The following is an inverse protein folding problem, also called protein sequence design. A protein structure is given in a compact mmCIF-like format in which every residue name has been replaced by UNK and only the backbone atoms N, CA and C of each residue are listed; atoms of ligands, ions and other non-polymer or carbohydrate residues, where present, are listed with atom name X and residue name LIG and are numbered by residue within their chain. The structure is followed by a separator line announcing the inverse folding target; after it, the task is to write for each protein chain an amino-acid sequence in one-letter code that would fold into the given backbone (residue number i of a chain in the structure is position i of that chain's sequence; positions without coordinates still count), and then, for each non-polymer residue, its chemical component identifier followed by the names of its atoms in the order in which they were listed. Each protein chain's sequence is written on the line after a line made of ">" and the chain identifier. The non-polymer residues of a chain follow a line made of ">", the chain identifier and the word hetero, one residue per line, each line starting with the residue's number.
data_IF_764021612333
#
_entry.id   IF_764021612333
#
_cell.length_a   1.000
_cell.length_b   1.000
_cell.length_c   1.000
_cell.angle_alpha   90.00
_cell.angle_beta   90.00
_cell.angle_gamma   90.00
#
_symmetry.space_group_name_H-M   'P 1'
#
loop_
_entity.id
_entity.type
_entity.pdbx_description
1 polymer ?
2 polymer ?
3 water ?
#
# COMPACT_ATOMS: atom_id res chain seq x y z
N UNK A 3 24.88 -16.67 12.80
CA UNK A 3 25.14 -15.57 13.72
C UNK A 3 24.41 -14.29 13.30
N UNK A 4 25.18 -13.27 12.93
CA UNK A 4 24.66 -11.96 12.60
C UNK A 4 24.78 -11.70 11.11
N UNK A 5 23.70 -11.23 10.49
CA UNK A 5 23.67 -10.92 9.07
C UNK A 5 22.42 -10.11 8.76
N UNK A 6 22.55 -9.23 7.76
CA UNK A 6 21.45 -8.45 7.24
C UNK A 6 21.13 -8.92 5.83
N UNK A 7 19.84 -9.00 5.51
CA UNK A 7 19.38 -9.51 4.22
C UNK A 7 18.37 -8.56 3.61
N UNK A 8 18.46 -8.37 2.29
CA UNK A 8 17.59 -7.49 1.54
C UNK A 8 16.91 -8.27 0.43
N UNK A 9 15.60 -8.11 0.31
CA UNK A 9 14.81 -8.77 -0.74
C UNK A 9 14.39 -7.72 -1.76
N UNK A 10 15.11 -7.54 -2.86
CA UNK A 10 14.81 -6.44 -3.78
C UNK A 10 13.46 -6.55 -4.46
N UNK A 11 12.88 -7.76 -4.55
CA UNK A 11 11.60 -7.94 -5.21
C UNK A 11 10.42 -7.86 -4.25
N UNK A 12 10.65 -7.46 -3.00
CA UNK A 12 9.56 -7.43 -2.02
C UNK A 12 8.61 -6.28 -2.27
N UNK A 13 9.13 -5.12 -2.64
CA UNK A 13 8.27 -3.96 -2.88
C UNK A 13 7.30 -4.22 -4.03
N UNK A 14 7.79 -4.81 -5.11
CA UNK A 14 6.91 -5.11 -6.25
C UNK A 14 5.91 -6.21 -5.91
N UNK A 15 6.30 -7.16 -5.05
CA UNK A 15 5.39 -8.24 -4.69
C UNK A 15 4.25 -7.74 -3.82
N UNK A 16 4.54 -6.85 -2.87
CA UNK A 16 3.49 -6.29 -2.02
C UNK A 16 2.54 -5.43 -2.85
N UNK A 17 3.09 -4.69 -3.83
CA UNK A 17 2.25 -3.85 -4.66
C UNK A 17 1.31 -4.68 -5.53
N UNK A 18 1.78 -5.82 -6.03
CA UNK A 18 0.91 -6.70 -6.81
C UNK A 18 -0.19 -7.30 -5.95
N UNK A 19 0.11 -7.60 -4.68
CA UNK A 19 -0.94 -8.07 -3.78
C UNK A 19 -1.93 -6.95 -3.48
N UNK A 20 -1.45 -5.73 -3.27
CA UNK A 20 -2.35 -4.59 -3.08
C UNK A 20 -3.20 -4.35 -4.32
N UNK A 21 -2.66 -4.63 -5.51
CA UNK A 21 -3.45 -4.47 -6.73
C UNK A 21 -4.55 -5.52 -6.81
N UNK A 22 -4.24 -6.78 -6.50
CA UNK A 22 -5.25 -7.83 -6.57
C UNK A 22 -6.35 -7.62 -5.55
N UNK A 23 -6.02 -7.08 -4.37
CA UNK A 23 -7.05 -6.72 -3.40
C UNK A 23 -7.98 -5.65 -3.97
N UNK A 24 -7.41 -4.66 -4.67
CA UNK A 24 -8.21 -3.58 -5.23
C UNK A 24 -9.10 -4.08 -6.35
N UNK A 25 -8.59 -4.96 -7.21
CA UNK A 25 -9.38 -5.48 -8.32
C UNK A 25 -10.54 -6.34 -7.82
N UNK A 26 -10.41 -6.93 -6.64
CA UNK A 26 -11.48 -7.72 -6.03
C UNK A 26 -12.18 -6.97 -4.91
N UNK A 27 -11.81 -5.72 -4.66
CA UNK A 27 -12.44 -4.95 -3.61
C UNK A 27 -12.17 -5.44 -2.21
N UNK A 28 -11.10 -6.19 -2.00
CA UNK A 28 -10.78 -6.74 -0.69
C UNK A 28 -10.04 -5.71 0.14
N UNK A 29 -10.50 -5.51 1.39
CA UNK A 29 -9.87 -4.60 2.34
C UNK A 29 -9.79 -3.17 1.80
N UNK A 30 -10.77 -2.78 0.99
CA UNK A 30 -10.83 -1.45 0.41
C UNK A 30 -11.75 -0.57 1.24
N UNK A 31 -11.21 0.51 1.81
CA UNK A 31 -11.97 1.47 2.58
C UNK A 31 -12.31 2.72 1.78
N UNK A 32 -12.09 2.71 0.47
CA UNK A 32 -12.34 3.86 -0.38
C UNK A 32 -12.97 3.39 -1.69
N UNK A 33 -14.06 4.03 -2.09
CA UNK A 33 -14.76 3.68 -3.32
C UNK A 33 -15.17 4.96 -4.04
N UNK A 34 -14.66 5.16 -5.23
CA UNK A 34 -15.01 6.30 -6.07
C UNK A 34 -16.10 5.92 -7.05
N UNK A 35 -17.08 6.81 -7.21
CA UNK A 35 -18.21 6.59 -8.11
C UNK A 35 -18.26 7.81 -9.04
N UNK A 36 -17.81 7.62 -10.29
CA UNK A 36 -17.81 8.70 -11.27
C UNK A 36 -18.78 8.37 -12.39
N UNK A 37 -20.01 8.85 -12.27
CA UNK A 37 -21.06 8.64 -13.29
C UNK A 37 -21.29 7.16 -13.54
N UNK A 38 -21.53 6.41 -12.46
CA UNK A 38 -21.77 4.99 -12.54
C UNK A 38 -20.51 4.14 -12.48
N UNK A 39 -19.40 4.62 -13.02
CA UNK A 39 -18.16 3.87 -12.97
C UNK A 39 -17.60 3.88 -11.55
N UNK A 40 -17.33 2.70 -11.01
CA UNK A 40 -16.86 2.54 -9.64
C UNK A 40 -15.39 2.17 -9.61
N UNK A 41 -14.71 2.61 -8.55
CA UNK A 41 -13.29 2.32 -8.37
C UNK A 41 -13.02 2.16 -6.88
N UNK A 42 -12.59 0.97 -6.46
CA UNK A 42 -12.25 0.71 -5.07
C UNK A 42 -10.74 0.74 -4.90
N UNK A 43 -10.29 1.28 -3.77
CA UNK A 43 -8.87 1.42 -3.51
C UNK A 43 -8.64 1.53 -2.01
N UNK A 44 -7.37 1.52 -1.62
CA UNK A 44 -6.97 1.69 -0.23
C UNK A 44 -6.57 3.13 0.01
N UNK A 45 -7.06 3.71 1.11
CA UNK A 45 -6.72 5.09 1.43
C UNK A 45 -5.24 5.24 1.75
N UNK A 46 -4.59 4.18 2.22
CA UNK A 46 -3.16 4.24 2.49
C UNK A 46 -2.35 4.29 1.20
N UNK A 47 -2.81 3.62 0.15
CA UNK A 47 -2.12 3.66 -1.13
C UNK A 47 -2.36 4.98 -1.83
N UNK A 48 -3.58 5.53 -1.71
CA UNK A 48 -3.88 6.83 -2.31
C UNK A 48 -3.01 7.92 -1.70
N UNK A 49 -2.89 7.93 -0.37
CA UNK A 49 -2.06 8.91 0.30
C UNK A 49 -0.58 8.70 0.03
N UNK A 50 -0.18 7.48 -0.33
CA UNK A 50 1.22 7.19 -0.63
C UNK A 50 1.62 7.64 -2.02
N UNK A 51 0.67 7.75 -2.95
CA UNK A 51 0.97 8.12 -4.34
C UNK A 51 0.52 9.53 -4.70
N UNK A 52 -0.37 10.14 -3.93
CA UNK A 52 -0.92 11.45 -4.25
C UNK A 52 -0.84 12.35 -3.02
N UNK A 53 -0.20 13.51 -3.18
CA UNK A 53 -0.17 14.48 -2.09
C UNK A 53 -1.56 15.04 -1.78
N UNK A 54 -2.43 15.07 -2.78
CA UNK A 54 -3.81 15.51 -2.54
C UNK A 54 -4.51 14.59 -1.55
N UNK A 55 -4.49 13.28 -1.82
CA UNK A 55 -5.12 12.32 -0.91
C UNK A 55 -4.40 12.26 0.42
N UNK A 56 -3.10 12.57 0.45
CA UNK A 56 -2.39 12.64 1.72
C UNK A 56 -2.97 13.74 2.61
N UNK A 57 -3.19 14.92 2.04
CA UNK A 57 -3.77 16.03 2.80
C UNK A 57 -5.27 15.90 3.00
N UNK A 58 -5.91 14.94 2.35
CA UNK A 58 -7.35 14.70 2.54
C UNK A 58 -7.61 13.67 3.62
N UNK A 59 -6.84 12.58 3.64
CA UNK A 59 -7.06 11.51 4.61
C UNK A 59 -6.24 11.69 5.89
N UNK A 60 -5.06 12.28 5.80
CA UNK A 60 -4.20 12.46 6.96
C UNK A 60 -4.46 13.82 7.59
N UNK A 61 -4.11 14.90 6.87
CA UNK A 61 -4.19 16.23 7.46
C UNK A 61 -5.63 16.67 7.67
N UNK A 62 -6.57 16.15 6.89
CA UNK A 62 -8.00 16.38 7.02
C UNK A 62 -8.39 17.84 6.84
N UNK A 63 -7.51 18.68 6.31
CA UNK A 63 -7.80 20.11 6.19
C UNK A 63 -7.04 20.69 5.01
N UNK A 64 -7.42 21.93 4.67
CA UNK A 64 -6.76 22.70 3.61
C UNK A 64 -6.76 21.94 2.28
N UNK A 65 -7.89 21.32 1.96
CA UNK A 65 -8.02 20.52 0.76
C UNK A 65 -9.26 20.97 0.00
N UNK A 66 -9.14 21.08 -1.32
CA UNK A 66 -10.25 21.44 -2.17
C UNK A 66 -11.09 20.18 -2.42
N UNK A 67 -12.41 20.37 -2.55
CA UNK A 67 -13.31 19.26 -2.78
C UNK A 67 -12.88 18.45 -4.00
N UNK A 68 -13.10 17.14 -3.92
CA UNK A 68 -12.63 16.23 -4.96
C UNK A 68 -13.26 16.58 -6.31
N UNK A 69 -12.43 16.65 -7.34
CA UNK A 69 -12.86 16.98 -8.69
C UNK A 69 -12.13 16.06 -9.66
N UNK A 70 -12.88 15.18 -10.33
CA UNK A 70 -12.31 14.22 -11.28
C UNK A 70 -12.87 14.56 -12.66
N UNK A 71 -11.99 14.97 -13.56
CA UNK A 71 -12.43 15.44 -14.87
C UNK A 71 -12.99 14.30 -15.72
N UNK A 72 -12.28 13.18 -15.78
CA UNK A 72 -12.69 12.06 -16.61
C UNK A 72 -12.61 10.77 -15.80
N UNK A 73 -13.61 9.90 -15.98
CA UNK A 73 -13.60 8.61 -15.30
C UNK A 73 -12.49 7.71 -15.83
N UNK A 74 -12.30 7.70 -17.15
CA UNK A 74 -11.22 6.91 -17.72
C UNK A 74 -9.86 7.41 -17.28
N UNK A 75 -9.71 8.72 -17.10
CA UNK A 75 -8.46 9.26 -16.58
C UNK A 75 -8.18 8.85 -15.15
N UNK A 76 -9.23 8.68 -14.34
CA UNK A 76 -9.05 8.24 -12.97
C UNK A 76 -8.63 6.77 -12.91
N UNK A 77 -9.17 5.95 -13.81
CA UNK A 77 -8.79 4.55 -13.83
C UNK A 77 -7.33 4.34 -14.18
N UNK A 78 -6.81 5.16 -15.10
CA UNK A 78 -5.39 5.08 -15.43
C UNK A 78 -4.52 5.55 -14.28
N UNK A 79 -4.98 6.53 -13.51
CA UNK A 79 -4.22 6.99 -12.36
C UNK A 79 -4.15 5.91 -11.29
N UNK A 80 -5.28 5.25 -11.01
CA UNK A 80 -5.28 4.15 -10.05
C UNK A 80 -4.50 2.95 -10.58
N UNK A 81 -4.56 2.70 -11.89
CA UNK A 81 -3.77 1.61 -12.46
C UNK A 81 -2.28 1.85 -12.29
N UNK A 82 -1.86 3.11 -12.44
CA UNK A 82 -0.45 3.44 -12.20
C UNK A 82 -0.08 3.28 -10.74
N UNK A 83 -1.01 3.60 -9.84
CA UNK A 83 -0.72 3.50 -8.40
C UNK A 83 -0.42 2.07 -8.00
N UNK A 84 -1.15 1.11 -8.56
CA UNK A 84 -1.07 -0.28 -8.14
C UNK A 84 -0.20 -1.14 -9.04
N UNK A 85 0.28 -0.61 -10.18
CA UNK A 85 1.11 -1.38 -11.10
C UNK A 85 2.38 -0.68 -11.52
N UNK A 86 2.58 0.59 -11.17
CA UNK A 86 3.72 1.40 -11.57
C UNK A 86 3.84 1.56 -13.08
N UNK A 87 2.81 1.17 -13.84
CA UNK A 87 2.81 1.26 -15.29
C UNK A 87 1.57 2.02 -15.75
N UNK A 88 1.76 2.87 -16.75
CA UNK A 88 0.69 3.77 -17.21
C UNK A 88 0.68 3.77 -18.73
N UNK A 89 -0.40 3.25 -19.32
CA UNK A 89 -0.55 3.25 -20.77
C UNK A 89 -1.10 4.59 -21.22
N UNK A 90 -0.39 5.23 -22.16
CA UNK A 90 -0.73 6.57 -22.62
C UNK A 90 -0.89 6.57 -24.14
N UNK A 91 -1.97 7.20 -24.60
CA UNK A 91 -2.34 7.31 -26.00
C UNK A 91 -2.62 8.77 -26.33
N UNK A 92 -2.44 9.17 -27.58
CA UNK A 92 -2.77 10.56 -27.97
C UNK A 92 -4.24 10.92 -27.77
N UNK A 93 -5.10 9.96 -27.46
CA UNK A 93 -6.52 10.21 -27.24
C UNK A 93 -6.91 10.18 -25.77
N UNK A 94 -5.95 9.94 -24.86
CA UNK A 94 -6.26 9.89 -23.44
C UNK A 94 -5.23 10.59 -22.57
N UNK A 95 -4.15 11.11 -23.14
CA UNK A 95 -3.09 11.72 -22.32
C UNK A 95 -3.61 12.98 -21.64
N UNK A 96 -4.43 13.77 -22.34
CA UNK A 96 -4.96 15.00 -21.75
C UNK A 96 -5.93 14.71 -20.62
N UNK A 97 -6.71 13.63 -20.73
CA UNK A 97 -7.63 13.28 -19.66
C UNK A 97 -6.88 12.77 -18.44
N UNK A 98 -5.83 11.97 -18.65
CA UNK A 98 -5.01 11.51 -17.54
C UNK A 98 -4.24 12.68 -16.93
N UNK A 99 -3.78 13.62 -17.76
CA UNK A 99 -3.07 14.78 -17.25
C UNK A 99 -3.97 15.68 -16.41
N UNK A 100 -5.27 15.70 -16.70
CA UNK A 100 -6.19 16.50 -15.90
C UNK A 100 -6.35 15.94 -14.50
N UNK A 101 -6.58 14.63 -14.39
CA UNK A 101 -6.74 14.01 -13.08
C UNK A 101 -5.43 14.05 -12.30
N UNK A 102 -4.31 13.82 -12.99
CA UNK A 102 -3.01 13.83 -12.32
C UNK A 102 -2.67 15.22 -11.79
N UNK A 103 -3.00 16.26 -12.56
CA UNK A 103 -2.71 17.62 -12.11
C UNK A 103 -3.52 17.98 -10.88
N UNK A 104 -4.79 17.58 -10.84
CA UNK A 104 -5.61 17.85 -9.66
C UNK A 104 -5.08 17.08 -8.45
N UNK A 105 -4.62 15.85 -8.65
CA UNK A 105 -4.10 15.04 -7.56
C UNK A 105 -2.65 15.34 -7.23
N UNK A 106 -2.03 16.31 -7.92
CA UNK A 106 -0.66 16.75 -7.63
C UNK A 106 0.34 15.59 -7.73
N UNK A 107 0.16 14.75 -8.74
CA UNK A 107 1.05 13.61 -8.98
C UNK A 107 1.98 13.98 -10.12
N UNK A 108 3.13 14.57 -9.77
CA UNK A 108 4.07 15.04 -10.77
C UNK A 108 4.71 13.90 -11.56
N UNK A 109 4.67 12.67 -11.04
CA UNK A 109 5.22 11.54 -11.79
C UNK A 109 4.41 11.25 -13.04
N UNK A 110 3.08 11.25 -12.92
CA UNK A 110 2.23 11.06 -14.10
C UNK A 110 2.31 12.28 -15.01
N UNK A 111 2.41 13.48 -14.42
CA UNK A 111 2.53 14.69 -15.22
C UNK A 111 3.80 14.65 -16.05
N UNK A 112 4.89 14.16 -15.47
CA UNK A 112 6.13 14.01 -16.23
C UNK A 112 5.97 12.94 -17.31
N UNK A 113 5.25 11.86 -17.00
CA UNK A 113 5.00 10.83 -18.00
C UNK A 113 4.14 11.35 -19.14
N UNK A 114 3.13 12.16 -18.82
CA UNK A 114 2.30 12.76 -19.87
C UNK A 114 3.10 13.77 -20.68
N UNK A 115 3.96 14.54 -20.03
CA UNK A 115 4.80 15.48 -20.76
C UNK A 115 5.83 14.76 -21.63
N UNK A 116 6.22 13.55 -21.24
CA UNK A 116 7.19 12.80 -22.03
C UNK A 116 6.60 12.30 -23.34
N UNK A 117 5.30 12.00 -23.35
CA UNK A 117 4.66 11.51 -24.57
C UNK A 117 4.41 12.62 -25.58
N UNK A 118 3.98 13.80 -25.10
CA UNK A 118 3.73 14.91 -26.01
C UNK A 118 5.02 15.49 -26.57
N UNK A 119 6.13 15.34 -25.84
CA UNK A 119 7.42 15.81 -26.32
C UNK A 119 8.20 14.74 -27.08
N UNK A 120 8.13 13.49 -26.63
CA UNK A 120 8.80 12.37 -27.29
C UNK A 120 7.75 11.40 -27.83
N UNK A 121 7.01 11.87 -28.83
CA UNK A 121 5.96 11.07 -29.44
C UNK A 121 6.52 9.84 -30.14
N UNK B 3 -2.19 0.73 -25.99
CA UNK B 3 -2.16 1.99 -26.71
C UNK B 3 -0.87 2.12 -27.52
N UNK B 4 -0.38 3.36 -27.65
CA UNK B 4 0.82 3.61 -28.43
C UNK B 4 2.10 3.61 -27.61
N UNK B 5 2.01 3.77 -26.29
CA UNK B 5 3.19 3.80 -25.45
C UNK B 5 2.80 3.42 -24.03
N UNK B 6 3.75 2.83 -23.30
CA UNK B 6 3.56 2.41 -21.92
C UNK B 6 4.65 3.03 -21.07
N UNK B 7 4.25 3.74 -20.01
CA UNK B 7 5.17 4.43 -19.11
C UNK B 7 5.38 3.57 -17.86
N UNK B 8 6.62 3.17 -17.62
CA UNK B 8 6.96 2.34 -16.47
C UNK B 8 7.84 3.13 -15.51
N UNK B 9 7.53 3.03 -14.21
CA UNK B 9 8.31 3.69 -13.16
C UNK B 9 8.92 2.63 -12.26
N UNK B 10 10.20 2.29 -12.45
CA UNK B 10 10.80 1.19 -11.68
C UNK B 10 10.91 1.48 -10.19
N UNK B 11 11.00 2.76 -9.79
CA UNK B 11 11.16 3.12 -8.40
C UNK B 11 9.84 3.48 -7.73
N UNK B 12 8.71 3.09 -8.34
CA UNK B 12 7.41 3.42 -7.76
C UNK B 12 7.07 2.50 -6.59
N UNK B 13 7.17 1.19 -6.80
CA UNK B 13 6.82 0.24 -5.74
C UNK B 13 7.70 0.43 -4.51
N UNK B 14 8.97 0.78 -4.71
CA UNK B 14 9.83 1.10 -3.58
C UNK B 14 9.37 2.39 -2.90
N UNK B 15 8.88 3.35 -3.69
CA UNK B 15 8.41 4.60 -3.10
C UNK B 15 7.10 4.39 -2.34
N UNK B 16 6.22 3.52 -2.85
CA UNK B 16 4.97 3.25 -2.16
C UNK B 16 5.22 2.54 -0.84
N UNK B 17 6.14 1.57 -0.83
CA UNK B 17 6.44 0.85 0.40
C UNK B 17 7.07 1.76 1.45
N UNK B 18 7.94 2.67 1.02
CA UNK B 18 8.55 3.62 1.96
C UNK B 18 7.50 4.56 2.54
N UNK B 19 6.55 5.02 1.71
CA UNK B 19 5.49 5.87 2.22
C UNK B 19 4.57 5.10 3.16
N UNK B 20 4.28 3.84 2.84
CA UNK B 20 3.50 3.00 3.75
C UNK B 20 4.25 2.78 5.06
N UNK B 21 5.59 2.68 4.99
CA UNK B 21 6.37 2.52 6.21
C UNK B 21 6.34 3.79 7.06
N UNK B 22 6.41 4.95 6.40
CA UNK B 22 6.35 6.21 7.14
C UNK B 22 4.98 6.41 7.77
N UNK B 23 3.93 5.84 7.18
CA UNK B 23 2.59 5.94 7.77
C UNK B 23 2.49 5.09 9.03
N UNK B 24 2.98 3.85 8.98
CA UNK B 24 2.88 2.97 10.14
C UNK B 24 3.84 3.38 11.26
N UNK B 25 4.95 4.05 10.91
CA UNK B 25 5.86 4.53 11.93
C UNK B 25 5.28 5.73 12.67
N UNK B 26 4.51 6.57 11.99
CA UNK B 26 3.87 7.73 12.60
C UNK B 26 2.44 7.45 13.06
N UNK B 27 1.97 6.20 12.94
CA UNK B 27 0.62 5.86 13.32
C UNK B 27 -0.43 6.60 12.51
N UNK B 28 -0.24 6.62 11.19
CA UNK B 28 -1.08 7.40 10.28
C UNK B 28 -1.82 6.45 9.34
N UNK B 29 -3.14 6.63 9.26
CA UNK B 29 -3.99 5.85 8.35
C UNK B 29 -3.85 4.35 8.59
N UNK B 30 -3.67 3.97 9.85
CA UNK B 30 -3.50 2.58 10.24
C UNK B 30 -4.73 2.09 10.99
N UNK B 31 -5.20 0.89 10.64
CA UNK B 31 -6.34 0.27 11.28
C UNK B 31 -5.98 -0.90 12.17
N UNK B 32 -4.68 -1.21 12.30
CA UNK B 32 -4.21 -2.28 13.15
C UNK B 32 -3.32 -1.70 14.25
N UNK B 33 -3.33 -2.36 15.41
CA UNK B 33 -2.50 -1.93 16.53
C UNK B 33 -2.09 -3.19 17.31
N UNK B 34 -0.85 -3.62 17.12
CA UNK B 34 -0.30 -4.72 17.89
C UNK B 34 0.21 -4.21 19.23
N UNK B 35 -0.20 -4.86 20.31
CA UNK B 35 0.26 -4.53 21.66
C UNK B 35 0.76 -5.84 22.29
N UNK B 36 2.06 -6.05 22.25
CA UNK B 36 2.69 -7.24 22.81
C UNK B 36 3.66 -6.79 23.90
N UNK B 37 3.37 -7.16 25.14
CA UNK B 37 4.26 -6.89 26.28
C UNK B 37 4.51 -5.39 26.45
N UNK B 38 3.45 -4.60 26.33
CA UNK B 38 3.50 -3.19 26.67
C UNK B 38 3.88 -2.24 25.55
N UNK B 39 4.39 -2.75 24.44
CA UNK B 39 4.82 -1.91 23.31
C UNK B 39 3.78 -2.01 22.21
N UNK B 40 3.46 -0.87 21.60
CA UNK B 40 2.42 -0.79 20.59
C UNK B 40 3.04 -0.75 19.19
N UNK B 41 2.42 -1.47 18.26
CA UNK B 41 2.86 -1.54 16.87
C UNK B 41 1.70 -1.21 15.96
N UNK B 42 1.84 -0.17 15.15
CA UNK B 42 0.83 0.20 14.17
C UNK B 42 1.12 -0.46 12.83
N UNK B 43 0.05 -0.79 12.10
CA UNK B 43 0.18 -1.45 10.81
C UNK B 43 -1.13 -1.29 10.04
N UNK B 44 -1.06 -1.60 8.74
CA UNK B 44 -2.23 -1.62 7.87
C UNK B 44 -2.65 -3.07 7.62
N UNK B 45 -3.96 -3.32 7.69
CA UNK B 45 -4.45 -4.68 7.47
C UNK B 45 -4.25 -5.11 6.03
N UNK B 46 -4.19 -4.17 5.09
CA UNK B 46 -3.95 -4.52 3.70
C UNK B 46 -2.49 -4.91 3.47
N UNK B 47 -1.56 -4.32 4.22
CA UNK B 47 -0.16 -4.69 4.09
C UNK B 47 0.11 -6.04 4.74
N UNK B 48 -0.53 -6.30 5.89
CA UNK B 48 -0.35 -7.57 6.57
C UNK B 48 -0.86 -8.73 5.71
N UNK B 49 -2.03 -8.58 5.11
CA UNK B 49 -2.55 -9.62 4.23
C UNK B 49 -1.69 -9.79 2.99
N UNK B 50 -1.04 -8.71 2.54
CA UNK B 50 -0.18 -8.78 1.37
C UNK B 50 1.12 -9.51 1.64
N UNK B 51 1.55 -9.59 2.90
CA UNK B 51 2.83 -10.20 3.24
C UNK B 51 2.70 -11.53 3.97
N UNK B 52 1.60 -11.77 4.68
CA UNK B 52 1.42 -12.97 5.47
C UNK B 52 0.14 -13.68 5.04
N UNK B 53 0.26 -14.98 4.75
CA UNK B 53 -0.93 -15.77 4.43
C UNK B 53 -1.84 -15.93 5.64
N UNK B 54 -1.26 -15.94 6.84
CA UNK B 54 -2.07 -16.00 8.06
C UNK B 54 -2.94 -14.76 8.19
N UNK B 55 -2.34 -13.57 8.06
CA UNK B 55 -3.11 -12.34 8.14
C UNK B 55 -4.05 -12.19 6.95
N UNK B 56 -3.71 -12.81 5.81
CA UNK B 56 -4.62 -12.80 4.67
C UNK B 56 -5.94 -13.50 5.02
N UNK B 57 -5.85 -14.77 5.43
CA UNK B 57 -7.04 -15.50 5.84
C UNK B 57 -7.77 -14.82 6.97
N UNK B 58 -7.03 -14.14 7.86
CA UNK B 58 -7.65 -13.49 9.01
C UNK B 58 -8.43 -12.22 8.62
N UNK B 59 -8.13 -11.63 7.47
CA UNK B 59 -8.70 -10.34 7.11
C UNK B 59 -9.68 -10.38 5.96
N UNK B 60 -9.50 -11.29 4.99
CA UNK B 60 -10.44 -11.35 3.87
C UNK B 60 -11.62 -12.27 4.14
N UNK B 61 -11.53 -13.15 5.14
CA UNK B 61 -12.59 -14.10 5.43
C UNK B 61 -13.14 -14.02 6.85
N UNK B 62 -12.41 -13.43 7.79
CA UNK B 62 -12.75 -13.51 9.20
C UNK B 62 -12.76 -12.12 9.83
N UNK B 63 -13.32 -12.05 11.04
CA UNK B 63 -13.38 -10.80 11.79
C UNK B 63 -12.02 -10.43 12.37
N UNK B 66 -8.76 -9.75 19.29
CA UNK B 66 -8.06 -10.91 18.78
C UNK B 66 -6.80 -11.17 19.59
N UNK B 67 -6.51 -12.45 19.83
CA UNK B 67 -5.34 -12.87 20.60
C UNK B 67 -4.43 -13.69 19.70
N UNK B 68 -3.14 -13.34 19.68
CA UNK B 68 -2.21 -14.07 18.78
C UNK B 68 -1.19 -14.79 19.61
N UNK B 69 -0.70 -15.92 19.13
CA UNK B 69 0.37 -16.62 19.87
C UNK B 69 1.72 -16.07 19.42
N UNK B 70 2.00 -14.83 19.79
CA UNK B 70 3.26 -14.15 19.43
C UNK B 70 4.04 -14.17 20.72
N UNK B 71 5.21 -14.76 20.70
CA UNK B 71 6.02 -14.89 21.93
C UNK B 71 6.53 -13.55 22.44
N UNK B 72 7.25 -12.80 21.60
CA UNK B 72 7.88 -11.58 22.15
C UNK B 72 7.80 -10.43 21.16
N UNK B 73 7.78 -9.21 21.68
CA UNK B 73 7.68 -8.00 20.84
C UNK B 73 8.90 -7.89 19.92
N UNK B 74 10.08 -8.24 20.38
CA UNK B 74 11.26 -8.11 19.52
C UNK B 74 11.06 -8.94 18.25
N UNK B 75 10.51 -10.15 18.32
CA UNK B 75 10.37 -10.88 17.08
C UNK B 75 9.34 -10.29 16.14
N UNK B 76 8.26 -9.73 16.70
CA UNK B 76 7.26 -9.08 15.87
C UNK B 76 7.78 -7.78 15.27
N UNK B 77 8.64 -7.07 16.00
CA UNK B 77 9.17 -5.81 15.48
C UNK B 77 9.99 -6.01 14.22
N UNK B 78 10.92 -6.97 14.25
CA UNK B 78 11.74 -7.24 13.06
C UNK B 78 10.89 -7.79 11.91
N UNK B 79 9.86 -8.56 12.23
CA UNK B 79 8.97 -9.06 11.18
C UNK B 79 8.23 -7.90 10.52
N UNK B 80 7.73 -6.95 11.32
CA UNK B 80 7.07 -5.79 10.75
C UNK B 80 8.05 -4.89 10.00
N UNK B 81 9.31 -4.86 10.43
CA UNK B 81 10.31 -4.08 9.70
C UNK B 81 10.55 -4.64 8.31
N UNK B 82 10.52 -5.96 8.17
CA UNK B 82 10.70 -6.58 6.86
C UNK B 82 9.53 -6.26 5.93
N UNK B 83 8.31 -6.23 6.49
CA UNK B 83 7.13 -5.99 5.66
C UNK B 83 7.15 -4.61 5.03
N UNK B 84 7.65 -3.61 5.76
CA UNK B 84 7.58 -2.23 5.31
C UNK B 84 8.89 -1.70 4.74
N UNK B 85 10.00 -2.42 4.92
CA UNK B 85 11.29 -1.98 4.40
C UNK B 85 12.00 -3.00 3.53
N UNK B 86 11.47 -4.21 3.39
CA UNK B 86 12.06 -5.28 2.59
C UNK B 86 13.45 -5.71 3.08
N UNK B 87 13.83 -5.32 4.30
CA UNK B 87 15.12 -5.65 4.86
C UNK B 87 14.93 -6.41 6.17
N UNK B 88 15.71 -7.46 6.36
CA UNK B 88 15.64 -8.31 7.54
C UNK B 88 17.01 -8.33 8.22
N UNK B 89 17.05 -7.85 9.46
CA UNK B 89 18.28 -7.81 10.25
C UNK B 89 18.19 -8.88 11.33
N UNK B 90 19.11 -9.83 11.31
CA UNK B 90 19.10 -10.93 12.26
C UNK B 90 20.43 -11.02 13.00
N UNK B 91 20.35 -11.35 14.29
CA UNK B 91 21.51 -11.49 15.15
C UNK B 91 21.22 -12.63 16.11
N UNK B 92 22.27 -13.26 16.69
CA UNK B 92 22.03 -14.43 17.55
C UNK B 92 21.10 -14.16 18.73
N UNK B 93 20.80 -12.90 18.99
CA UNK B 93 19.89 -12.54 20.06
C UNK B 93 18.43 -12.48 19.62
N UNK B 94 18.13 -12.62 18.33
CA UNK B 94 16.75 -12.48 17.88
C UNK B 94 16.35 -13.38 16.72
N UNK B 95 17.24 -14.24 16.22
CA UNK B 95 16.91 -15.10 15.09
C UNK B 95 15.86 -16.13 15.50
N UNK B 96 15.96 -16.62 16.75
CA UNK B 96 14.95 -17.54 17.27
C UNK B 96 13.63 -16.83 17.53
N UNK B 97 13.67 -15.57 17.97
CA UNK B 97 12.44 -14.83 18.19
C UNK B 97 11.77 -14.43 16.88
N UNK B 98 12.57 -14.24 15.83
CA UNK B 98 12.00 -13.88 14.52
C UNK B 98 11.38 -15.10 13.85
N UNK B 99 12.06 -16.25 13.91
CA UNK B 99 11.54 -17.46 13.29
C UNK B 99 10.24 -17.92 13.95
N UNK B 100 10.12 -17.69 15.26
CA UNK B 100 8.88 -18.04 15.95
C UNK B 100 7.70 -17.25 15.41
N UNK B 101 7.88 -15.94 15.23
CA UNK B 101 6.82 -15.11 14.68
C UNK B 101 6.64 -15.40 13.19
N UNK B 102 7.72 -15.74 12.48
CA UNK B 102 7.62 -16.00 11.06
C UNK B 102 6.87 -17.30 10.78
N UNK B 103 7.06 -18.32 11.63
CA UNK B 103 6.37 -19.58 11.42
C UNK B 103 4.89 -19.49 11.75
N UNK B 104 4.54 -18.70 12.77
CA UNK B 104 3.13 -18.53 13.11
C UNK B 104 2.39 -17.77 12.03
N UNK B 105 3.00 -16.72 11.49
CA UNK B 105 2.40 -15.94 10.42
C UNK B 105 2.60 -16.58 9.05
N UNK B 106 3.32 -17.69 8.97
CA UNK B 106 3.48 -18.48 7.76
C UNK B 106 4.08 -17.64 6.62
N UNK B 107 5.27 -17.11 6.89
CA UNK B 107 6.05 -16.35 5.91
C UNK B 107 7.36 -17.12 5.72
N UNK B 108 7.33 -18.10 4.82
CA UNK B 108 8.49 -18.98 4.65
C UNK B 108 9.70 -18.26 4.08
N UNK B 109 9.50 -17.11 3.43
CA UNK B 109 10.65 -16.31 3.01
C UNK B 109 11.50 -15.90 4.21
N UNK B 110 10.85 -15.52 5.31
CA UNK B 110 11.59 -15.25 6.54
C UNK B 110 11.96 -16.55 7.24
N UNK B 111 11.11 -17.58 7.15
CA UNK B 111 11.40 -18.84 7.82
C UNK B 111 12.67 -19.48 7.27
N UNK B 112 12.82 -19.47 5.94
CA UNK B 112 14.03 -20.01 5.35
C UNK B 112 15.25 -19.15 5.65
N UNK B 113 15.05 -17.83 5.78
CA UNK B 113 16.16 -16.92 6.06
C UNK B 113 16.82 -17.26 7.40
N UNK B 114 16.00 -17.48 8.43
CA UNK B 114 16.51 -17.82 9.75
C UNK B 114 16.81 -19.31 9.91
N UNK B 115 16.22 -20.16 9.07
CA UNK B 115 16.53 -21.58 9.12
C UNK B 115 18.02 -21.84 8.85
N UNK B 116 18.64 -21.00 8.02
CA UNK B 116 20.07 -21.16 7.74
C UNK B 116 20.91 -20.75 8.95
N UNK B 117 20.66 -19.57 9.49
CA UNK B 117 21.42 -19.07 10.62
C UNK B 117 20.86 -19.60 11.94
N UNK C 5 -0.74 -14.31 24.69
CA UNK C 5 0.29 -13.43 25.22
C UNK C 5 0.46 -12.20 24.33
N UNK C 6 -0.58 -11.88 23.56
CA UNK C 6 -0.54 -10.75 22.64
C UNK C 6 -1.96 -10.35 22.28
N UNK C 7 -2.14 -9.06 21.99
CA UNK C 7 -3.44 -8.52 21.59
C UNK C 7 -3.29 -7.81 20.26
N UNK C 8 -4.34 -7.91 19.43
CA UNK C 8 -4.40 -7.22 18.14
C UNK C 8 -5.74 -6.49 18.08
N UNK C 9 -5.71 -5.18 18.34
CA UNK C 9 -6.91 -4.36 18.28
C UNK C 9 -7.13 -3.92 16.84
N UNK C 10 -8.29 -4.28 16.29
CA UNK C 10 -8.66 -3.94 14.91
C UNK C 10 -9.72 -2.86 14.94
N UNK C 11 -9.43 -1.72 14.31
CA UNK C 11 -10.41 -0.64 14.26
C UNK C 11 -11.57 -1.02 13.34
N UNK C 12 -12.79 -0.65 13.69
CA UNK C 12 -13.94 -1.00 12.83
C UNK C 12 -13.84 -0.31 11.48
N UNK C 13 -14.34 -0.99 10.46
CA UNK C 13 -14.21 -0.56 9.08
C UNK C 13 -15.52 0.03 8.59
N UNK C 14 -15.50 1.31 8.20
CA UNK C 14 -16.60 1.94 7.49
C UNK C 14 -16.08 2.38 6.13
N UNK C 15 -16.90 2.17 5.10
CA UNK C 15 -16.47 2.46 3.73
C UNK C 15 -16.67 3.93 3.41
N UNK C 16 -15.66 4.53 2.79
CA UNK C 16 -15.69 5.94 2.40
C UNK C 16 -16.00 5.99 0.91
N UNK C 17 -17.25 6.33 0.58
CA UNK C 17 -17.67 6.48 -0.80
C UNK C 17 -17.55 7.92 -1.23
N UNK C 18 -17.07 8.14 -2.46
CA UNK C 18 -16.95 9.45 -3.05
C UNK C 18 -17.65 9.43 -4.40
N UNK C 19 -18.88 9.94 -4.44
CA UNK C 19 -19.70 9.95 -5.64
C UNK C 19 -19.61 11.32 -6.29
N UNK C 20 -19.10 11.37 -7.52
CA UNK C 20 -18.77 12.62 -8.20
C UNK C 20 -19.29 12.55 -9.64
N UNK C 21 -19.76 13.69 -10.13
CA UNK C 21 -20.07 13.85 -11.55
C UNK C 21 -18.85 14.40 -12.27
N UNK C 22 -18.55 13.84 -13.44
CA UNK C 22 -17.38 14.24 -14.19
C UNK C 22 -17.51 15.68 -14.68
N UNK C 23 -16.41 16.43 -14.62
CA UNK C 23 -16.37 17.83 -15.03
C UNK C 23 -15.83 18.00 -16.44
N UNK C 24 -16.20 17.09 -17.36
CA UNK C 24 -15.73 17.14 -18.74
C UNK C 24 -16.52 18.20 -19.49
N UNK C 25 -16.12 19.45 -19.29
CA UNK C 25 -16.76 20.58 -19.95
C UNK C 25 -16.38 20.63 -21.42
#
# INVERSE_FOLDING_TARGET
>A
GGSMASMDFPQHSQHVLEQLNQQRQLGLLCDCTFVVDGVHFKAHKAVLAACSEYFKMLFVDQKDVVHLDISNAAGLGQVLEFMYTAKLSLSPENVDDVLAVATFLQMQDIITACHALKSLA
>B
GGSMASMDFPQHSQHVLEQLNQQRQLGLLCDCTFVVDGVHFKAHKAVLAACSEYFKMLFVDQKDVVHLDISNAAGLGQVLEFMYTAKLSLSPENVDDVLAVATFLQMQDIITACHALKSLA
>C
SHDQHAVLVLQPAVEAFFLVHATERESK
#
